data_IF_000474113570
#
_entry.id   IF_000474113570
#
_cell.length_a   1.000
_cell.length_b   1.000
_cell.length_c   1.000
_cell.angle_alpha   90.00
_cell.angle_beta   90.00
_cell.angle_gamma   90.00
#
_symmetry.space_group_name_H-M   'P 1'
#
loop_
_entity.id
_entity.type
_entity.pdbx_description
1 polymer ?
#
# COMPACT_ATOMS: atom_id res chain seq x y z
N UNK A 1 4.61 12.84 -31.30
CA UNK A 1 5.01 12.12 -30.53
C UNK A 1 3.82 12.08 -29.75
N UNK A 2 2.73 10.89 -29.46
CA UNK A 2 1.77 11.19 -27.93
C UNK A 2 2.84 10.47 -27.03
N UNK A 3 3.17 12.07 -26.41
CA UNK A 3 3.35 11.43 -24.63
C UNK A 3 2.36 10.09 -24.01
N UNK A 4 2.74 9.27 -24.06
CA UNK A 4 2.08 7.89 -23.19
C UNK A 4 1.95 8.57 -21.50
N UNK A 5 1.49 9.49 -21.79
CA UNK A 5 1.01 9.65 -19.88
C UNK A 5 0.29 8.40 -19.46
N UNK A 6 1.35 7.83 -18.06
CA UNK A 6 0.77 6.96 -17.48
C UNK A 6 0.09 7.74 -16.49
N UNK A 7 -1.46 6.97 -16.68
CA UNK A 7 -2.45 7.75 -15.83
C UNK A 7 -1.61 6.45 -13.90
N UNK A 8 -1.74 7.46 -13.38
CA UNK A 8 -1.91 7.31 -11.94
C UNK A 8 -2.43 5.80 -11.65
N UNK A 9 -2.12 5.06 -10.92
CA UNK A 9 -2.60 4.12 -10.96
C UNK A 9 -2.45 3.43 -9.37
N UNK A 10 -3.66 3.16 -8.61
CA UNK A 10 -3.83 2.52 -7.43
C UNK A 10 -3.62 1.12 -7.10
N UNK A 11 -2.79 0.62 -6.15
CA UNK A 11 -3.00 -0.98 -5.99
C UNK A 11 -3.42 -1.11 -4.37
N UNK A 12 -4.41 -1.00 -4.20
CA UNK A 12 -4.85 -1.80 -2.70
C UNK A 12 -3.84 -2.78 -1.85
N UNK A 13 -3.13 -2.99 -1.68
CA UNK A 13 -2.63 -3.90 -1.30
C UNK A 13 -2.25 -4.40 -0.08
N UNK A 14 -2.62 -3.81 1.26
CA UNK A 14 -3.15 -4.22 2.48
C UNK A 14 -4.20 -3.36 3.11
N UNK A 15 -4.73 -4.51 4.21
CA UNK A 15 -6.36 -3.83 4.58
C UNK A 15 -6.28 -4.56 5.76
N UNK A 16 -6.43 -4.23 7.04
CA UNK A 16 -6.70 -4.72 8.51
C UNK A 16 -8.33 -4.46 8.23
N UNK A 17 -9.60 -5.40 7.63
CA UNK A 17 -10.71 -5.66 7.87
C UNK A 17 -11.15 -5.58 9.40
N UNK A 18 -11.87 -5.08 9.89
CA UNK A 18 -12.63 -4.82 10.79
C UNK A 18 -13.24 -6.63 10.78
N UNK A 19 -12.67 -8.17 11.49
CA UNK A 19 -12.93 -8.96 11.18
C UNK A 19 -12.40 -10.20 12.14
N UNK A 20 -11.32 -10.21 12.05
CA UNK A 20 -10.59 -11.83 12.69
C UNK A 20 -9.64 -12.03 13.67
N UNK A 21 -9.37 -10.64 14.31
CA UNK A 21 -8.72 -10.95 16.09
C UNK A 21 -9.17 -10.79 16.90
N UNK A 22 -9.71 -11.98 17.23
CA UNK A 22 -10.54 -11.86 18.78
C UNK A 22 -9.41 -12.04 19.57
N UNK A 23 -9.62 -10.41 20.39
CA UNK A 23 -9.15 -10.11 21.68
C UNK A 23 -8.33 -8.53 21.23
N UNK A 24 -8.24 -7.84 20.33
CA UNK A 24 -7.74 -6.73 20.46
C UNK A 24 -9.09 -5.53 19.83
N UNK A 25 -8.50 -4.62 20.73
CA UNK A 25 -9.47 -3.42 20.96
C UNK A 25 -9.70 -3.12 19.52
N UNK A 26 -10.86 -2.72 18.81
CA UNK A 26 -11.29 -2.29 17.25
C UNK A 26 -10.14 -1.15 17.16
N UNK A 27 -9.54 -1.56 15.93
CA UNK A 27 -8.36 -1.07 15.21
C UNK A 27 -9.19 -0.22 14.00
N UNK A 28 -9.61 0.79 13.84
CA UNK A 28 -9.71 1.78 12.72
C UNK A 28 -9.43 0.30 11.37
N UNK A 29 -10.46 0.21 10.04
CA UNK A 29 -9.50 -0.18 8.94
C UNK A 29 -8.32 0.53 8.45
N UNK A 30 -7.19 0.36 8.67
CA UNK A 30 -5.93 1.02 8.21
C UNK A 30 -6.07 -0.14 6.67
N UNK A 31 -5.92 0.53 6.01
CA UNK A 31 -5.64 0.51 4.38
C UNK A 31 -4.16 1.22 3.86
N UNK A 32 -3.33 0.36 3.15
CA UNK A 32 -2.43 0.78 2.61
C UNK A 32 -2.50 0.80 1.01
N UNK A 33 -2.53 1.17 0.19
CA UNK A 33 -1.84 1.24 -1.05
C UNK A 33 -0.71 1.88 -1.59
N UNK A 34 -0.28 1.51 -2.38
CA UNK A 34 0.85 1.55 -3.40
C UNK A 34 0.26 2.40 -4.42
N UNK A 35 0.88 3.52 -4.86
CA UNK A 35 0.50 4.21 -6.21
C UNK A 35 1.54 4.50 -6.81
N UNK A 36 1.80 3.97 -8.48
CA UNK A 36 2.33 4.99 -9.42
C UNK A 36 2.26 6.24 -9.76
N UNK A 37 2.95 7.06 -9.65
CA UNK A 37 2.54 8.02 -10.66
C UNK A 37 2.90 8.24 -11.72
N UNK A 38 2.62 9.25 -12.24
CA UNK A 38 2.57 9.78 -13.59
C UNK A 38 4.06 9.71 -14.46
N UNK A 39 4.99 10.04 -13.60
CA UNK A 39 6.80 10.05 -13.74
C UNK A 39 7.19 8.79 -13.11
N UNK A 40 6.36 7.68 -13.19
CA UNK A 40 6.96 6.20 -12.75
C UNK A 40 7.52 6.08 -11.26
N UNK A 41 7.77 7.23 -10.38
CA UNK A 41 7.99 7.25 -9.30
C UNK A 41 6.79 6.36 -8.20
N UNK A 42 7.12 5.62 -7.45
CA UNK A 42 6.24 4.99 -6.36
C UNK A 42 5.67 5.97 -4.91
N UNK A 43 4.64 5.51 -4.62
CA UNK A 43 4.24 6.95 -3.26
C UNK A 43 3.29 5.74 -2.84
N UNK A 44 3.24 5.75 -1.01
CA UNK A 44 2.43 5.10 -0.45
C UNK A 44 1.26 6.07 0.30
N UNK A 45 0.11 5.31 -0.47
CA UNK A 45 -1.01 5.87 0.57
C UNK A 45 -1.57 5.25 1.90
N UNK A 46 -1.38 5.90 3.06
CA UNK A 46 -2.12 5.28 4.11
C UNK A 46 -3.48 5.99 4.45
N UNK A 47 -4.34 5.28 4.80
CA UNK A 47 -5.96 6.12 5.24
C UNK A 47 -6.10 4.84 6.31
N UNK A 48 -7.22 5.70 7.44
CA UNK A 48 -7.65 4.89 8.53
C UNK A 48 -9.01 5.72 8.62
N UNK A 49 -10.29 4.40 8.86
CA UNK A 49 -11.25 5.16 9.22
C UNK A 49 -12.60 4.90 8.03
N UNK A 50 -13.51 4.73 8.46
CA UNK A 50 -14.56 4.36 7.06
C UNK A 50 -15.71 5.17 7.80
N UNK A 51 -16.04 6.65 8.29
CA UNK A 51 -16.62 7.76 8.80
C UNK A 51 -16.02 9.30 8.58
N UNK A 52 -17.27 9.59 9.69
CA UNK A 52 -16.60 11.38 9.58
C UNK A 52 -15.12 11.73 10.44
N UNK A 53 -14.15 12.01 10.02
CA UNK A 53 -12.48 12.28 10.58
C UNK A 53 -11.87 10.99 9.73
N UNK A 54 -12.16 10.38 8.82
CA UNK A 54 -11.40 9.67 7.90
C UNK A 54 -10.38 10.21 7.41
N UNK A 55 -9.12 9.76 7.82
CA UNK A 55 -7.49 10.51 7.80
C UNK A 55 -6.74 10.17 6.57
N UNK A 56 -6.63 10.62 5.49
CA UNK A 56 -5.53 9.22 4.41
C UNK A 56 -4.31 10.47 4.30
N UNK A 57 -2.94 9.66 3.84
CA UNK A 57 -2.20 11.24 3.54
C UNK A 57 -1.28 9.95 2.26
N UNK A 58 -0.10 10.42 1.63
CA UNK A 58 0.17 10.09 0.66
C UNK A 58 1.98 10.34 1.01
N UNK A 59 2.59 9.19 1.48
CA UNK A 59 4.11 10.05 1.08
C UNK A 59 5.04 9.15 0.63
N UNK A 60 6.12 9.01 0.25
CA UNK A 60 7.43 8.85 -0.06
C UNK A 60 7.47 7.74 0.33
N UNK A 61 8.15 6.55 -0.47
CA UNK A 61 8.54 5.08 -0.03
C UNK A 61 9.71 5.47 1.21
N UNK A 62 10.59 6.36 1.08
CA UNK A 62 11.60 6.50 2.13
C UNK A 62 11.06 6.79 3.57
N UNK A 63 9.96 7.62 3.09
CA UNK A 63 8.90 8.06 4.33
C UNK A 63 8.41 6.86 5.50
N UNK A 64 7.61 6.28 4.31
CA UNK A 64 6.95 4.98 4.66
C UNK A 64 7.84 3.54 5.34
N UNK A 65 9.35 3.93 4.62
CA UNK A 65 9.93 2.73 5.63
C UNK A 65 10.14 3.75 7.13
N UNK A 66 10.11 4.61 7.87
CA UNK A 66 10.32 5.08 8.89
C UNK A 66 9.59 4.40 9.81
N UNK A 67 9.77 4.52 11.23
CA UNK A 67 9.94 3.82 12.34
C UNK A 67 7.71 3.87 12.93
N UNK A 68 7.71 4.83 12.25
CA UNK A 68 6.57 5.54 12.21
C UNK A 68 5.13 4.96 11.29
N UNK A 69 5.74 5.07 10.03
CA UNK A 69 4.94 4.35 9.41
C UNK A 69 4.64 3.20 8.93
N UNK A 70 6.29 2.17 9.15
CA UNK A 70 6.16 0.71 9.30
C UNK A 70 5.22 -0.02 10.12
N UNK A 71 5.00 0.79 10.78
CA UNK A 71 3.82 0.38 12.64
C UNK A 71 2.49 0.45 11.48
N UNK A 72 2.27 1.37 11.02
CA UNK A 72 1.09 1.29 10.42
C UNK A 72 0.92 0.52 9.09
N UNK A 73 1.85 0.21 8.48
CA UNK A 73 2.23 -1.21 7.69
C UNK A 73 1.64 -2.71 8.01
N UNK A 74 2.53 -2.33 9.08
CA UNK A 74 2.07 -3.57 10.30
C UNK A 74 0.98 -4.30 10.54
N UNK A 75 0.28 -2.86 10.94
CA UNK A 75 -1.20 -2.51 11.90
C UNK A 75 -2.01 -2.62 10.29
N UNK A 76 -1.60 -3.01 9.14
CA UNK A 76 -3.07 -2.94 7.80
C UNK A 76 -2.18 -4.38 7.22
N UNK A 77 -1.91 -5.55 8.19
CA UNK A 77 -1.33 -6.73 7.76
C UNK A 77 -0.18 -6.76 6.07
N UNK A 78 0.40 -5.53 5.91
CA UNK A 78 1.12 -4.67 5.04
C UNK A 78 2.47 -5.66 5.38
N UNK A 79 3.33 -5.91 6.80
CA UNK A 79 4.59 -6.28 6.89
C UNK A 79 5.10 -6.90 4.99
N UNK A 80 4.65 -7.69 4.87
CA UNK A 80 5.14 -8.48 3.46
C UNK A 80 5.58 -7.57 2.50
N UNK A 81 5.02 -6.12 2.34
CA UNK A 81 5.50 -5.05 1.54
C UNK A 81 7.09 -4.84 1.73
N UNK A 82 7.18 -4.84 2.84
CA UNK A 82 8.93 -3.74 3.40
C UNK A 82 9.55 -4.56 2.32
N UNK A 83 10.02 -5.74 2.41
CA UNK A 83 10.84 -6.22 0.78
C UNK A 83 11.33 -4.85 -0.31
N UNK A 84 10.35 -5.14 -0.98
CA UNK A 84 10.14 -4.14 -2.01
C UNK A 84 9.45 -2.70 -2.07
N UNK A 85 9.44 -2.05 -1.06
CA UNK A 85 9.68 -0.73 -0.36
C UNK A 85 10.78 -0.78 -0.05
N UNK A 86 12.21 -1.46 0.64
CA UNK A 86 13.42 -0.82 0.50
C UNK A 86 13.68 -1.17 -0.59
N UNK A 87 13.69 -2.58 -1.93
CA UNK A 87 13.99 -2.51 -3.07
C UNK A 87 13.89 -0.72 -3.94
N UNK A 88 12.71 -0.60 -3.64
CA UNK A 88 12.21 0.53 -4.37
C UNK A 88 13.03 1.84 -4.11
N UNK A 89 13.06 2.01 -2.69
CA UNK A 89 14.07 2.90 -1.77
C UNK A 89 15.76 2.62 -2.30
N UNK A 90 15.98 1.81 -2.89
CA UNK A 90 17.23 1.15 -2.91
C UNK A 90 17.95 1.67 -4.39
N UNK A 91 16.80 1.56 -5.34
CA UNK A 91 16.55 2.24 -6.41
C UNK A 91 16.31 0.72 -7.63
N UNK A 92 16.13 -0.27 -6.87
CA UNK A 92 15.51 -1.58 -7.70
C UNK A 92 14.01 -1.16 -8.06
N UNK A 93 14.01 -2.02 -9.20
CA UNK A 93 12.52 -2.04 -9.96
C UNK A 93 11.84 -3.02 -9.61
N UNK A 94 10.40 -2.35 -8.68
CA UNK A 94 9.19 -3.34 -8.68
C UNK A 94 8.29 -3.14 -9.79
N UNK A 95 7.81 -4.19 -10.01
CA UNK A 95 6.70 -4.26 -11.15
C UNK A 95 5.47 -4.47 -10.60
N UNK A 96 4.17 -3.83 -11.61
CA UNK A 96 2.87 -4.25 -10.77
C UNK A 96 2.26 -5.64 -10.96
N UNK A 97 2.97 -6.39 -11.58
CA UNK A 97 2.85 -7.90 -11.78
C UNK A 97 3.26 -8.27 -10.44
N UNK A 98 4.49 -8.16 -10.13
CA UNK A 98 5.02 -8.86 -9.32
C UNK A 98 4.47 -8.49 -7.92
N UNK A 99 3.93 -7.48 -7.87
CA UNK A 99 2.83 -7.24 -6.37
C UNK A 99 1.54 -7.82 -6.61
N UNK A 100 1.11 -7.71 -7.70
CA UNK A 100 -0.18 -9.05 -7.48
C UNK A 100 -0.16 -9.72 -7.61
N UNK A 101 1.02 -10.44 -8.05
CA UNK A 101 1.59 -11.90 -7.60
C UNK A 101 1.65 -12.44 -6.22
N UNK A 102 2.67 -11.47 -5.64
CA UNK A 102 3.08 -11.54 -4.12
C UNK A 102 1.69 -11.01 -3.34
N UNK A 103 0.69 -10.60 -3.34
CA UNK A 103 -0.52 -10.15 -2.87
C UNK A 103 -1.25 -11.68 -2.87
N UNK A 104 -1.36 -11.55 -3.92
CA UNK A 104 -2.57 -13.07 -4.92
C UNK A 104 -1.92 -14.36 -3.74
N UNK A 105 -0.33 -14.41 -3.72
CA UNK A 105 0.07 -15.55 -3.11
C UNK A 105 -0.36 -15.57 -1.21
N UNK A 106 -0.12 -14.04 -1.14
CA UNK A 106 -0.32 -14.25 0.22
C UNK A 106 -1.94 -13.85 0.53
N UNK A 107 -2.63 -13.64 0.35
CA UNK A 107 -4.23 -13.30 0.62
C UNK A 107 -4.87 -14.18 -0.44
N UNK A 108 -4.82 -15.24 -1.33
CA UNK A 108 -5.75 -15.99 -1.99
C UNK A 108 -6.53 -15.25 -3.09
N UNK A 109 -6.23 -14.34 -3.23
CA UNK A 109 -7.14 -13.44 -4.27
C UNK A 109 -6.61 -11.83 -4.57
N UNK A 110 -6.54 -11.35 -6.20
CA UNK A 110 -6.40 -10.11 -6.85
C UNK A 110 -6.29 -9.31 -6.03
N UNK A 111 -5.65 -8.21 -6.02
CA UNK A 111 -5.76 -6.78 -5.22
C UNK A 111 -7.00 -5.89 -6.27
N UNK A 112 -7.52 -4.85 -5.46
CA UNK A 112 -8.32 -4.24 -5.94
C UNK A 112 -7.54 -2.81 -6.55
N UNK A 113 -7.75 -2.64 -8.08
CA UNK A 113 -6.53 -1.59 -8.82
C UNK A 113 -7.30 -0.53 -9.63
N UNK A 114 -6.91 0.26 -9.22
CA UNK A 114 -7.79 2.23 -9.47
C UNK A 114 -7.16 2.15 -10.86
N UNK A 115 -7.73 2.84 -11.98
CA UNK A 115 -6.76 3.90 -13.32
C UNK A 115 -7.30 4.83 -13.46
#
# INVERSE_FOLDING_TARGET
>A
MPTNRQKKRVLKLASNRLGDRAGDSPAWPYDVDLILGDDGGWTVGFSEGVGHGAAGCVVSVDEALGPRWSAHLVKADGEWLLPFLRDLRDGGQVSEDELVEEYTSHHGRAPQIFA
#
